data_IF_171556088992
#
_entry.id   IF_171556088992
#
_cell.length_a   1.000
_cell.length_b   1.000
_cell.length_c   1.000
_cell.angle_alpha   90.00
_cell.angle_beta   90.00
_cell.angle_gamma   90.00
#
_symmetry.space_group_name_H-M   'P 1'
#
loop_
_entity.id
_entity.type
_entity.pdbx_description
1 polymer ?
#
# COMPACT_ATOMS: atom_id res chain seq x y z
N UNK A 1 22.97 52.13 15.48
CA UNK A 1 21.74 51.69 15.55
C UNK A 1 22.16 50.23 14.73
N UNK A 2 21.68 49.45 15.21
CA UNK A 2 21.77 47.68 15.46
C UNK A 2 20.64 47.03 14.39
N UNK A 3 20.52 47.15 12.88
CA UNK A 3 19.62 46.38 12.44
C UNK A 3 19.22 44.82 12.61
N UNK A 4 18.42 44.65 13.76
CA UNK A 4 18.49 43.03 14.16
C UNK A 4 17.18 42.84 12.59
N UNK A 5 17.76 41.99 11.69
CA UNK A 5 17.06 41.60 10.41
C UNK A 5 17.05 39.71 11.48
N UNK A 6 15.18 39.94 12.00
CA UNK A 6 14.70 39.02 12.19
C UNK A 6 14.12 38.27 11.17
N UNK A 7 15.16 37.07 10.85
CA UNK A 7 14.75 36.36 9.52
C UNK A 7 13.30 35.04 10.23
N UNK A 8 12.12 35.48 10.34
CA UNK A 8 11.03 34.12 10.78
C UNK A 8 11.20 33.42 9.51
N UNK A 9 12.40 32.19 10.16
CA UNK A 9 11.88 30.81 8.91
C UNK A 9 10.21 30.50 9.54
N UNK A 10 9.10 30.78 8.57
CA UNK A 10 8.08 29.79 8.88
C UNK A 10 9.09 28.45 7.54
N UNK A 11 9.34 27.05 9.46
CA UNK A 11 9.24 26.19 8.74
C UNK A 11 7.57 25.32 8.30
N UNK A 12 7.32 25.60 7.02
CA UNK A 12 6.23 24.28 6.54
C UNK A 12 6.44 23.28 6.87
N UNK A 13 5.71 22.71 7.51
CA UNK A 13 5.73 20.89 8.10
C UNK A 13 5.15 20.17 7.00
N UNK A 14 6.07 20.04 6.12
CA UNK A 14 5.60 18.83 5.03
C UNK A 14 5.51 17.38 5.84
N UNK A 15 4.37 17.11 5.73
CA UNK A 15 4.08 15.55 6.03
C UNK A 15 4.12 14.86 5.08
N UNK A 16 5.39 14.40 5.31
CA UNK A 16 5.57 13.20 4.36
C UNK A 16 5.49 11.89 4.60
N UNK A 17 4.94 10.78 4.01
CA UNK A 17 5.29 9.39 4.64
C UNK A 17 6.38 9.33 4.38
N UNK A 18 6.34 8.56 6.17
CA UNK A 18 7.67 7.98 6.57
C UNK A 18 6.70 6.79 7.35
N UNK A 19 7.53 5.40 6.55
CA UNK A 19 7.38 4.31 6.43
C UNK A 19 8.62 3.64 7.72
N UNK A 20 7.78 2.71 8.77
CA UNK A 20 8.57 1.71 9.66
C UNK A 20 9.48 0.81 8.67
N UNK A 21 10.82 0.36 9.37
CA UNK A 21 11.58 -0.33 8.91
C UNK A 21 10.88 -1.79 9.45
N UNK A 22 10.51 -3.31 8.73
CA UNK A 22 10.00 -4.22 8.99
C UNK A 22 11.79 -4.86 8.95
N UNK A 23 11.70 -5.92 10.05
CA UNK A 23 13.19 -6.79 10.33
C UNK A 23 13.17 -7.86 9.27
N UNK A 24 12.15 -8.42 9.29
CA UNK A 24 11.82 -9.60 8.29
C UNK A 24 10.17 -9.49 7.51
N UNK A 25 10.44 -10.01 6.36
CA UNK A 25 9.40 -10.01 5.99
C UNK A 25 8.02 -11.33 6.55
N UNK A 26 8.68 -11.80 6.93
CA UNK A 26 7.42 -12.27 8.42
C UNK A 26 6.68 -11.70 9.28
N UNK A 27 7.38 -10.44 9.82
CA UNK A 27 7.07 -9.25 10.05
C UNK A 27 5.78 -8.16 9.92
N UNK A 28 6.31 -8.35 8.26
CA UNK A 28 5.63 -7.42 7.50
C UNK A 28 4.64 -8.19 6.76
N UNK A 29 4.16 -9.13 6.97
CA UNK A 29 3.31 -9.87 7.14
C UNK A 29 2.29 -10.12 8.16
N UNK A 30 2.89 -10.27 9.47
CA UNK A 30 2.17 -10.62 10.15
C UNK A 30 1.19 -8.77 10.78
N UNK A 31 1.78 -7.69 10.12
CA UNK A 31 1.33 -6.55 10.87
C UNK A 31 0.05 -6.19 9.53
N UNK A 32 0.66 -6.76 8.65
CA UNK A 32 -0.31 -6.45 7.57
C UNK A 32 -2.01 -7.18 7.73
N UNK A 33 -3.05 -6.62 7.60
CA UNK A 33 -4.56 -7.12 7.69
C UNK A 33 -4.68 -8.27 6.67
N UNK A 34 -4.57 -8.11 5.23
CA UNK A 34 -4.37 -9.11 4.66
C UNK A 34 -2.86 -9.27 3.75
N UNK A 35 -2.42 -10.15 2.91
CA UNK A 35 -1.73 -10.44 1.95
C UNK A 35 -2.14 -11.26 0.57
N UNK A 36 -2.11 -10.65 -0.31
CA UNK A 36 -2.16 -11.54 -1.54
C UNK A 36 -1.14 -11.01 -3.08
N UNK A 37 -1.10 -12.77 -3.59
CA UNK A 37 -0.92 -12.30 -5.11
C UNK A 37 -1.88 -11.42 -6.20
N UNK A 38 -1.87 -11.02 -6.56
CA UNK A 38 -2.64 -10.44 -7.43
C UNK A 38 -2.07 -10.05 -8.76
N UNK A 39 -2.85 -9.62 -10.05
CA UNK A 39 -2.77 -9.18 -11.24
C UNK A 39 -3.78 -7.95 -11.21
N UNK A 40 -3.01 -6.71 -11.58
CA UNK A 40 -3.61 -5.54 -12.15
C UNK A 40 -4.01 -5.54 -13.22
N UNK A 41 -5.71 -5.41 -13.45
CA UNK A 41 -6.53 -4.95 -14.42
C UNK A 41 -6.84 -3.96 -15.15
N UNK A 42 -7.05 -2.95 -14.06
CA UNK A 42 -7.35 -1.86 -14.56
C UNK A 42 -7.13 -0.57 -13.55
N UNK A 43 -7.08 0.40 -13.59
CA UNK A 43 -6.58 1.56 -12.61
C UNK A 43 -7.82 2.74 -12.73
N UNK A 44 -8.56 2.94 -11.78
CA UNK A 44 -9.31 4.33 -11.88
C UNK A 44 -8.75 5.80 -10.63
N UNK A 45 -8.56 6.14 -11.76
CA UNK A 45 -7.45 7.82 -11.11
C UNK A 45 -9.03 8.73 -11.13
N UNK A 46 -9.56 9.00 -10.18
CA UNK A 46 -10.87 10.17 -10.43
C UNK A 46 -9.95 11.35 -10.06
N UNK A 47 -8.75 11.62 -10.43
CA UNK A 47 -8.25 13.19 -9.80
C UNK A 47 -8.12 13.79 -11.56
N UNK A 48 -7.27 12.75 -12.31
CA UNK A 48 -7.31 13.33 -13.56
C UNK A 48 -6.81 14.57 -14.01
N UNK A 49 -6.09 15.30 -13.21
CA UNK A 49 -5.03 16.93 -13.71
C UNK A 49 -6.08 17.51 -12.71
N UNK A 50 -6.87 17.42 -12.17
CA UNK A 50 -7.82 18.23 -11.50
C UNK A 50 -6.54 18.41 -9.69
N UNK A 51 -7.05 19.39 -9.15
CA UNK A 51 -5.93 19.61 -7.97
C UNK A 51 -7.15 18.73 -6.30
N UNK A 52 -7.66 17.67 -6.98
CA UNK A 52 -8.80 16.87 -6.01
C UNK A 52 -7.65 16.12 -5.52
N UNK A 53 -7.74 15.24 -3.78
CA UNK A 53 -7.25 14.62 -3.09
C UNK A 53 -7.92 13.00 -3.02
N UNK A 54 -8.56 12.05 -4.13
CA UNK A 54 -9.15 11.35 -3.96
C UNK A 54 -9.01 10.16 -4.25
N UNK A 55 -8.78 9.14 -3.22
CA UNK A 55 -8.37 7.88 -3.66
C UNK A 55 -8.31 7.15 -4.91
N UNK A 56 -7.05 6.85 -5.36
CA UNK A 56 -7.17 5.88 -6.58
C UNK A 56 -7.89 4.18 -6.37
N UNK A 57 -8.20 3.60 -7.21
CA UNK A 57 -9.14 2.45 -7.08
C UNK A 57 -8.65 1.19 -8.38
N UNK A 58 -7.81 0.38 -7.41
CA UNK A 58 -7.23 -0.78 -8.98
C UNK A 58 -8.05 -1.74 -8.77
N UNK A 59 -8.68 -2.07 -10.05
CA UNK A 59 -9.63 -3.53 -10.06
C UNK A 59 -8.26 -4.58 -10.28
N UNK A 60 -8.42 -5.82 -9.74
CA UNK A 60 -7.76 -6.56 -9.70
C UNK A 60 -8.27 -7.78 -9.76
N UNK A 61 -7.39 -9.02 -10.44
CA UNK A 61 -7.74 -9.86 -10.33
C UNK A 61 -6.54 -11.03 -9.20
N UNK A 62 -7.38 -11.89 -8.31
CA UNK A 62 -6.56 -12.47 -7.48
C UNK A 62 -6.18 -13.76 -7.94
N UNK A 63 -4.87 -14.08 -7.27
CA UNK A 63 -4.65 -15.63 -7.84
C UNK A 63 -4.28 -16.08 -6.34
N UNK A 64 -4.04 -15.62 -5.94
CA UNK A 64 -3.65 -16.66 -4.28
C UNK A 64 -4.12 -15.82 -3.22
N UNK A 65 -4.55 -16.24 -1.83
CA UNK A 65 -4.77 -15.32 -0.46
C UNK A 65 -3.98 -15.64 0.44
N UNK A 66 -2.83 -15.19 0.79
CA UNK A 66 -1.62 -15.85 2.49
C UNK A 66 -2.51 -15.16 3.14
N UNK A 67 -3.26 -14.27 3.13
CA UNK A 67 -3.53 -13.71 4.96
C UNK A 67 -4.83 -12.96 4.33
N UNK A 68 -5.80 -12.82 5.07
CA UNK A 68 -7.23 -12.48 5.71
C UNK A 68 -7.27 -12.53 6.94
N UNK A 69 -8.83 -11.51 7.40
CA UNK A 69 -9.27 -12.04 8.85
C UNK A 69 -10.10 -12.52 8.58
N UNK A 70 -10.14 -13.50 9.76
CA UNK A 70 -11.21 -14.35 10.01
C UNK A 70 -12.60 -14.56 9.83
N UNK A 71 -12.66 -13.02 9.98
CA UNK A 71 -14.15 -12.71 10.10
C UNK A 71 -14.69 -12.14 7.85
N UNK A 72 -13.68 -12.50 7.44
CA UNK A 72 -13.99 -12.25 5.74
C UNK A 72 -13.81 -13.09 5.11
N UNK A 73 -15.50 -13.36 4.70
CA UNK A 73 -15.49 -15.07 3.70
C UNK A 73 -14.76 -14.64 2.52
N UNK A 74 -14.63 -13.48 1.92
CA UNK A 74 -13.46 -13.36 1.10
C UNK A 74 -13.01 -11.60 0.35
N UNK A 75 -12.00 -11.84 -0.31
CA UNK A 75 -11.48 -10.17 -0.02
C UNK A 75 -11.63 -9.78 -1.11
N UNK A 76 -11.87 -8.47 -1.78
CA UNK A 76 -12.60 -7.85 -2.98
C UNK A 76 -11.84 -7.85 -4.12
N UNK A 77 -12.08 -7.48 -5.32
CA UNK A 77 -11.17 -7.47 -6.47
C UNK A 77 -10.99 -5.96 -6.79
N UNK A 78 -10.51 -5.28 -5.53
CA UNK A 78 -11.06 -3.63 -5.40
C UNK A 78 -9.73 -3.32 -4.30
N UNK A 79 -8.92 -2.63 -4.82
CA UNK A 79 -7.51 -2.29 -3.78
C UNK A 79 -7.69 -0.77 -3.85
N UNK A 80 -7.68 -0.17 -2.61
CA UNK A 80 -8.06 1.71 -2.43
C UNK A 80 -6.48 1.91 -2.51
N UNK A 81 -6.08 3.00 -2.70
CA UNK A 81 -4.77 3.58 -2.31
C UNK A 81 -4.59 5.26 -2.34
N UNK A 82 -4.40 5.86 -1.89
CA UNK A 82 -4.19 7.28 -1.77
C UNK A 82 -3.39 7.93 -3.31
N UNK A 83 -3.51 8.84 -3.37
CA UNK A 83 -3.14 9.69 -5.18
C UNK A 83 -2.27 9.89 -5.16
N UNK A 84 -1.29 10.48 -3.91
CA UNK A 84 -0.37 10.89 -4.04
C UNK A 84 0.83 10.38 -3.01
N UNK A 85 1.77 9.70 -3.53
CA UNK A 85 2.83 9.45 -2.56
C UNK A 85 3.20 9.96 -1.40
N UNK A 86 3.61 11.03 -1.19
CA UNK A 86 3.46 11.81 0.06
C UNK A 86 2.27 11.47 1.12
N UNK A 87 1.12 11.02 0.54
CA UNK A 87 -0.18 10.79 1.32
C UNK A 87 0.43 8.75 1.76
N UNK A 88 1.44 8.20 1.14
CA UNK A 88 1.62 6.89 1.67
C UNK A 88 0.85 6.52 0.14
N UNK A 89 0.13 6.48 -1.01
CA UNK A 89 -0.18 6.41 -2.05
C UNK A 89 1.00 5.63 -2.90
N UNK A 90 0.31 4.25 -3.54
CA UNK A 90 1.17 3.38 -4.27
C UNK A 90 0.81 3.39 -6.19
N UNK A 91 1.49 3.19 -6.43
CA UNK A 91 1.39 3.13 -7.89
C UNK A 91 1.56 2.05 -8.61
N UNK A 92 0.45 1.09 -9.10
CA UNK A 92 0.83 -0.02 -9.39
C UNK A 92 0.43 0.13 -11.49
N UNK A 93 1.04 -1.01 -12.34
CA UNK A 93 1.25 -0.92 -13.60
C UNK A 93 0.14 -1.87 -13.69
N UNK A 94 -0.46 -1.70 -14.57
CA UNK A 94 -2.11 -2.51 -15.55
C UNK A 94 -0.95 -3.50 -16.13
N UNK A 95 -1.50 -4.77 -15.96
CA UNK A 95 -1.14 -5.99 -16.84
C UNK A 95 0.14 -7.22 -15.85
N UNK A 96 0.66 -5.80 -14.78
CA UNK A 96 2.19 -6.85 -13.51
C UNK A 96 1.22 -7.31 -13.06
N UNK A 97 1.71 -8.24 -12.22
CA UNK A 97 1.74 -9.21 -10.68
C UNK A 97 2.25 -8.54 -10.18
N UNK A 98 1.61 -8.68 -8.73
CA UNK A 98 2.23 -8.00 -7.11
C UNK A 98 2.14 -9.03 -6.03
N UNK A 99 3.09 -9.18 -5.05
CA UNK A 99 2.09 -9.28 -3.81
C UNK A 99 2.24 -8.05 -3.22
N UNK A 100 0.33 -7.83 -2.78
CA UNK A 100 0.25 -7.01 -1.75
C UNK A 100 0.32 -7.12 -0.73
N UNK A 101 0.13 -5.95 0.47
CA UNK A 101 -0.48 -6.38 1.59
C UNK A 101 -0.64 -4.94 2.10
N UNK A 102 -1.78 -4.61 3.11
CA UNK A 102 -2.23 -3.39 3.48
C UNK A 102 -3.05 -3.78 4.41
N UNK A 103 -4.23 -3.20 4.48
CA UNK A 103 -5.28 -2.78 5.80
C UNK A 103 -6.50 -3.48 5.22
N UNK A 104 -7.80 -3.54 6.22
CA UNK A 104 -9.06 -4.20 6.04
C UNK A 104 -9.94 -3.02 6.70
N UNK A 105 -10.15 -1.85 5.96
CA UNK A 105 -11.06 -1.21 7.36
C UNK A 105 -12.67 -1.97 7.39
N UNK A 106 -13.57 -1.39 8.46
CA UNK A 106 -14.65 -1.90 8.82
C UNK A 106 -15.41 -2.16 7.89
N UNK A 107 -15.46 -1.79 6.60
CA UNK A 107 -16.70 -2.21 5.58
C UNK A 107 -16.07 -3.15 4.57
N UNK A 108 -14.68 -3.35 4.95
CA UNK A 108 -14.51 -4.67 3.96
C UNK A 108 -13.49 -4.18 3.10
N UNK A 109 -13.11 -2.67 3.18
CA UNK A 109 -12.42 -2.32 1.78
C UNK A 109 -10.81 -2.27 2.27
N UNK A 110 -10.07 -2.83 1.23
CA UNK A 110 -8.80 -3.38 1.06
C UNK A 110 -7.91 -2.05 0.64
N UNK A 111 -7.19 -1.44 1.65
CA UNK A 111 -6.56 -0.54 1.33
C UNK A 111 -4.61 -0.96 1.49
N UNK A 112 -4.35 -0.56 0.28
CA UNK A 112 -3.06 -0.53 0.35
C UNK A 112 -2.37 0.91 0.31
N UNK A 113 -0.98 0.76 0.64
CA UNK A 113 -0.76 1.59 0.62
C UNK A 113 1.50 1.44 0.69
N UNK A 114 2.19 2.91 0.72
CA UNK A 114 3.88 2.58 0.86
C UNK A 114 4.59 1.85 1.16
N UNK A 115 4.54 1.85 2.78
CA UNK A 115 4.72 1.06 4.11
C UNK A 115 4.25 -0.08 3.87
N UNK A 116 3.09 -0.95 3.12
CA UNK A 116 2.74 -2.30 3.78
C UNK A 116 4.01 -3.31 2.44
N UNK A 117 3.37 -4.06 2.15
CA UNK A 117 3.97 -5.20 1.29
C UNK A 117 3.49 -5.07 -0.36
N UNK A 118 4.28 -4.11 -1.20
CA UNK A 118 4.45 -3.83 -2.42
C UNK A 118 5.53 -4.65 -3.49
N UNK A 119 5.44 -4.98 -3.84
CA UNK A 119 6.56 -5.93 -4.50
C UNK A 119 5.84 -6.52 -5.87
N UNK A 120 6.36 -6.61 -7.21
CA UNK A 120 6.11 -7.34 -8.03
C UNK A 120 6.32 -8.69 -8.29
N UNK A 121 5.65 -9.46 -8.81
CA UNK A 121 5.47 -11.04 -8.23
C UNK A 121 6.67 -11.62 -8.96
N UNK A 122 7.48 -10.83 -9.38
CA UNK A 122 8.21 -11.49 -10.47
C UNK A 122 9.90 -11.28 -9.64
N UNK A 123 9.35 -9.97 -8.72
CA UNK A 123 11.22 -9.97 -7.98
C UNK A 123 10.59 -10.86 -6.58
N UNK A 124 9.95 -11.39 -6.11
CA UNK A 124 9.59 -12.25 -4.70
C UNK A 124 10.54 -13.72 -5.04
N UNK A 125 11.58 -13.58 -4.14
CA UNK A 125 12.26 -15.05 -4.17
C UNK A 125 11.74 -16.35 -4.02
N UNK A 126 12.15 -17.31 -4.80
CA UNK A 126 11.19 -18.36 -4.50
C UNK A 126 11.04 -19.17 -2.63
N UNK A 127 12.26 -18.29 -2.31
CA UNK A 127 12.25 -18.75 -0.64
C UNK A 127 11.05 -18.19 -0.04
N UNK A 128 10.85 -16.83 -0.35
CA UNK A 128 9.63 -16.19 0.15
C UNK A 128 8.44 -16.22 0.24
N UNK A 129 8.17 -17.08 -1.11
CA UNK A 129 7.07 -17.24 -2.28
C UNK A 129 6.25 -18.94 -1.16
N UNK A 130 7.16 -19.40 -1.32
CA UNK A 130 7.22 -21.00 -0.25
C UNK A 130 6.79 -20.37 1.04
N UNK A 131 7.62 -19.19 1.66
CA UNK A 131 7.43 -19.10 3.14
C UNK A 131 5.97 -18.80 3.73
N UNK A 132 5.13 -17.69 2.70
CA UNK A 132 4.11 -16.85 2.61
C UNK A 132 3.02 -17.94 3.00
N UNK A 133 2.46 -18.83 2.74
CA UNK A 133 1.91 -19.99 2.95
C UNK A 133 2.19 -20.55 4.34
N UNK A 134 3.15 -20.34 5.05
CA UNK A 134 4.03 -20.88 6.19
C UNK A 134 3.82 -20.04 7.31
N UNK A 135 3.83 -18.53 7.16
CA UNK A 135 4.04 -17.69 8.35
C UNK A 135 2.54 -17.95 9.23
N UNK A 136 3.04 -18.03 10.58
CA UNK A 136 1.95 -18.03 11.71
C UNK A 136 1.91 -16.94 12.39
N UNK A 137 0.88 -15.80 12.57
CA UNK A 137 0.97 -14.78 13.25
C UNK A 137 -0.26 -15.00 14.07
#
# INVERSE_FOLDING_TARGET
MKLLIVLVTYVAICNACSCRTFDSPKEAFCSSGFVTHVKVIAKNDPNNGTSNYADITYKVSIFCVYKKPTETKKLTNKIVTASNSAACGIELEIGEEYLLGGSIDAKGVQGSYLCGIVQKWNTVSAKDRSALNQYKC
#
